data_IF_922894326456
#
_entry.id   IF_922894326456
#
_cell.length_a   1.000
_cell.length_b   1.000
_cell.length_c   1.000
_cell.angle_alpha   90.00
_cell.angle_beta   90.00
_cell.angle_gamma   90.00
#
_symmetry.space_group_name_H-M   'P 1'
#
loop_
_entity.id
_entity.type
_entity.pdbx_description
1 polymer ?
#
# COMPACT_ATOMS: atom_id res chain seq x y z
N UNK A 1 -1.84 6.08 13.49
CA UNK A 1 -2.42 4.95 12.44
C UNK A 1 -2.34 3.55 12.48
N UNK A 2 -3.33 3.15 12.52
CA UNK A 2 -3.71 1.75 12.89
C UNK A 2 -3.65 0.75 11.55
N UNK A 3 -2.65 0.31 11.42
CA UNK A 3 -2.55 -0.96 10.08
C UNK A 3 -3.14 -1.95 10.88
N UNK A 4 -3.46 -3.01 10.00
CA UNK A 4 -4.49 -4.53 10.21
C UNK A 4 -4.13 -5.41 8.93
N UNK A 5 -2.44 -5.83 8.59
CA UNK A 5 -2.77 -7.03 8.02
C UNK A 5 -3.01 -8.38 8.06
N UNK A 6 -3.83 -8.89 7.10
CA UNK A 6 -4.80 -10.05 6.94
C UNK A 6 -3.90 -10.86 5.89
N UNK A 7 -4.31 -12.36 5.14
CA UNK A 7 -4.06 -12.90 4.11
C UNK A 7 -4.24 -12.00 2.96
N UNK A 8 -5.21 -12.04 2.96
CA UNK A 8 -5.63 -11.33 1.80
C UNK A 8 -5.82 -9.72 1.38
N UNK A 9 -5.45 -9.09 2.27
CA UNK A 9 -6.09 -7.40 2.70
C UNK A 9 -5.28 -6.85 3.77
N UNK A 10 -5.01 -5.61 3.71
CA UNK A 10 -4.77 -4.63 4.46
C UNK A 10 -5.18 -3.38 4.75
N UNK A 11 -5.78 -3.47 6.16
CA UNK A 11 -6.67 -2.29 6.13
C UNK A 11 -6.20 -1.14 7.09
N UNK A 12 -6.05 0.17 7.08
CA UNK A 12 -5.67 0.87 7.29
C UNK A 12 -6.91 1.90 8.22
N UNK A 13 -6.39 2.53 9.02
CA UNK A 13 -7.67 2.99 10.23
C UNK A 13 -6.93 4.21 10.50
N UNK A 14 -7.36 5.21 10.18
CA UNK A 14 -7.03 6.69 10.86
C UNK A 14 -7.42 6.60 12.40
N UNK A 15 -6.43 6.95 13.16
CA UNK A 15 -6.46 7.46 14.42
C UNK A 15 -6.62 9.14 14.73
N UNK A 16 -6.79 9.55 16.14
CA UNK A 16 -6.73 10.98 16.46
C UNK A 16 -5.10 11.30 16.39
N UNK A 17 -4.80 12.64 15.70
CA UNK A 17 -3.55 13.19 15.57
C UNK A 17 -2.67 12.43 14.07
N UNK A 18 -3.65 11.43 13.53
CA UNK A 18 -2.73 10.59 12.25
C UNK A 18 -3.08 12.21 11.42
N UNK A 19 -1.96 12.50 10.39
CA UNK A 19 -1.44 12.66 9.08
C UNK A 19 -3.13 12.72 8.13
N UNK A 20 -3.44 13.91 7.37
CA UNK A 20 -4.20 13.67 6.15
C UNK A 20 -3.37 13.59 5.01
N UNK A 21 -3.32 12.72 4.15
CA UNK A 21 -2.35 13.12 2.85
C UNK A 21 -3.57 13.85 1.70
N UNK A 22 -3.13 14.79 1.35
CA UNK A 22 -3.61 15.44 0.32
C UNK A 22 -2.91 15.10 -0.71
N UNK A 23 -3.54 15.14 -2.19
CA UNK A 23 -2.71 15.02 -3.16
C UNK A 23 -1.86 16.54 -3.90
N UNK A 24 -1.01 16.48 -3.63
CA UNK A 24 -0.25 17.27 -4.69
C UNK A 24 -0.11 17.19 -6.60
N UNK A 25 -1.09 16.33 -6.84
CA UNK A 25 -0.37 15.41 -7.92
C UNK A 25 -0.91 13.81 -8.12
N UNK A 26 -1.15 13.22 -9.43
CA UNK A 26 -1.62 11.77 -9.12
C UNK A 26 -0.83 10.77 -8.77
N UNK A 27 -1.46 10.17 -7.85
CA UNK A 27 -0.43 9.17 -6.67
C UNK A 27 -0.15 9.66 -5.85
N UNK A 28 -0.36 11.10 -5.60
CA UNK A 28 1.11 11.55 -4.87
C UNK A 28 0.52 11.16 -3.18
N UNK A 29 -0.83 11.52 -2.62
CA UNK A 29 -1.61 10.91 -1.66
C UNK A 29 -1.00 9.59 -1.16
N UNK A 30 -1.61 8.79 -2.21
CA UNK A 30 -1.17 7.33 -2.04
C UNK A 30 -0.18 6.78 -1.83
N UNK A 31 1.18 7.75 -2.43
CA UNK A 31 2.26 7.67 -2.57
C UNK A 31 2.58 7.60 -0.61
N UNK A 32 2.67 8.66 -0.06
CA UNK A 32 2.74 8.87 1.63
C UNK A 32 1.53 7.82 2.01
N UNK A 33 0.62 8.08 2.22
CA UNK A 33 -0.11 6.46 2.95
C UNK A 33 0.55 5.37 2.65
N UNK A 34 1.31 5.16 1.48
CA UNK A 34 1.73 3.63 1.63
C UNK A 34 3.38 3.50 2.40
N UNK A 35 3.87 5.24 1.85
CA UNK A 35 5.34 5.36 3.03
C UNK A 35 4.60 4.57 4.98
N UNK A 36 3.87 5.87 5.30
CA UNK A 36 3.20 5.48 6.34
C UNK A 36 2.88 3.99 6.30
N UNK A 37 1.99 3.53 6.44
CA UNK A 37 1.79 1.58 5.62
C UNK A 37 2.81 1.12 6.40
N UNK A 38 3.88 1.78 5.21
CA UNK A 38 5.17 0.72 5.00
C UNK A 38 5.82 0.34 6.69
N UNK A 39 6.37 1.93 7.33
CA UNK A 39 6.61 2.23 8.68
C UNK A 39 6.35 1.31 9.72
N UNK A 40 5.02 1.37 9.50
CA UNK A 40 4.01 0.68 10.70
C UNK A 40 4.46 -0.86 10.74
N UNK A 41 3.96 -1.49 9.27
CA UNK A 41 4.40 -3.00 9.08
C UNK A 41 5.98 -3.10 9.44
N UNK A 42 6.90 -2.29 8.54
CA UNK A 42 8.51 -2.92 9.13
C UNK A 42 9.00 -2.57 11.04
N UNK A 43 8.04 -1.76 11.58
CA UNK A 43 8.60 -1.58 12.98
C UNK A 43 7.53 -3.09 13.58
N UNK A 44 6.94 -3.47 12.81
CA UNK A 44 6.22 -5.07 13.59
C UNK A 44 6.92 -5.95 12.72
N UNK A 45 8.11 -5.84 12.18
CA UNK A 45 9.25 -6.62 11.61
C UNK A 45 8.97 -7.34 9.89
N UNK A 46 8.41 -6.46 9.38
CA UNK A 46 7.86 -6.97 7.95
C UNK A 46 9.43 -6.56 7.40
N UNK A 47 9.32 -6.61 6.35
CA UNK A 47 10.47 -5.88 5.17
C UNK A 47 10.04 -5.78 3.75
N UNK A 48 9.59 -4.31 3.93
CA UNK A 48 8.78 -4.58 3.04
C UNK A 48 9.49 -2.85 2.44
N UNK A 49 9.54 -2.96 1.09
CA UNK A 49 9.88 -1.56 0.09
C UNK A 49 8.84 -0.82 -0.72
N UNK A 50 8.37 0.17 -1.02
CA UNK A 50 8.11 0.48 -2.43
C UNK A 50 8.43 0.94 -3.40
N UNK A 51 7.13 0.14 -3.85
CA UNK A 51 8.07 0.33 -5.37
C UNK A 51 6.77 1.16 -6.53
N UNK A 52 7.06 0.98 -7.86
CA UNK A 52 5.83 1.55 -8.89
C UNK A 52 5.85 0.46 -9.99
N UNK A 53 4.30 0.24 -10.28
CA UNK A 53 3.95 -0.62 -10.89
C UNK A 53 4.35 -0.91 -12.28
N UNK A 54 4.47 0.59 -12.77
CA UNK A 54 5.61 0.64 -14.15
C UNK A 54 6.69 0.15 -14.10
N UNK A 55 7.42 0.57 -13.45
CA UNK A 55 8.85 0.59 -12.89
C UNK A 55 9.62 -1.11 -12.78
N UNK A 56 8.26 -1.89 -12.44
CA UNK A 56 8.79 -3.33 -11.94
C UNK A 56 8.68 -3.82 -12.78
N UNK A 57 7.16 -3.66 -14.08
CA UNK A 57 7.72 -5.06 -15.55
C UNK A 57 7.09 -6.19 -15.32
N UNK A 58 5.92 -6.41 -14.21
CA UNK A 58 5.44 -7.39 -13.57
C UNK A 58 3.64 -6.65 -13.51
N UNK A 59 3.59 -5.56 -13.79
CA UNK A 59 2.08 -4.94 -13.53
C UNK A 59 1.77 -4.12 -14.70
N UNK A 60 1.19 -4.48 -15.52
CA UNK A 60 0.55 -2.90 -16.33
C UNK A 60 0.05 -2.09 -16.02
N UNK A 61 0.23 -1.15 -15.28
CA UNK A 61 -0.06 0.11 -14.03
C UNK A 61 0.44 1.47 -14.77
N UNK A 62 -0.49 2.27 -14.23
CA UNK A 62 -0.36 3.72 -14.79
C UNK A 62 0.83 4.29 -13.93
N UNK A 63 2.20 5.46 -14.69
CA UNK A 63 3.70 5.80 -14.17
C UNK A 63 3.50 6.15 -12.54
N UNK A 64 2.25 6.69 -12.45
CA UNK A 64 2.00 7.32 -10.86
C UNK A 64 1.29 5.87 -9.87
N UNK A 65 1.11 4.67 -10.15
CA UNK A 65 0.68 3.20 -9.10
C UNK A 65 1.76 3.30 -8.54
N UNK A 66 1.56 3.00 -6.82
CA UNK A 66 2.30 2.56 -5.91
C UNK A 66 1.95 1.28 -5.38
N UNK A 67 3.25 0.40 -4.73
CA UNK A 67 2.67 -0.84 -4.17
C UNK A 67 3.91 -1.01 -3.01
N UNK A 68 2.88 -1.70 -2.57
CA UNK A 68 4.47 -2.28 -0.89
C UNK A 68 5.06 -3.89 -1.76
N UNK A 69 5.51 -4.05 -1.58
CA UNK A 69 6.03 -5.56 -1.16
C UNK A 69 7.50 -6.27 -0.45
N UNK A 70 7.47 -7.26 -0.57
CA UNK A 70 8.89 -7.89 0.81
C UNK A 70 9.71 -7.42 -0.33
N UNK A 71 10.81 -6.85 0.23
CA UNK A 71 12.28 -5.81 -0.28
C UNK A 71 13.09 -7.56 -1.29
N UNK A 72 13.52 -8.71 -0.28
CA UNK A 72 13.62 -9.95 -0.38
C UNK A 72 12.39 -10.84 -0.92
N UNK A 73 12.56 -10.99 -2.66
CA UNK A 73 11.82 -11.75 -3.82
C UNK A 73 12.51 -12.83 -3.60
N UNK A 74 13.27 -13.75 -2.72
CA UNK A 74 13.17 -14.91 -2.51
C UNK A 74 13.10 -15.00 -0.88
N UNK A 75 12.19 -14.21 -0.13
CA UNK A 75 11.64 -15.11 0.98
C UNK A 75 11.09 -16.15 1.31
N UNK A 76 10.82 -17.03 2.20
CA UNK A 76 9.80 -17.50 2.12
C UNK A 76 8.40 -16.92 2.26
N UNK A 77 8.05 -15.78 2.38
CA UNK A 77 7.17 -14.91 1.91
C UNK A 77 6.99 -14.00 1.36
N UNK A 78 6.65 -13.96 -0.11
CA UNK A 78 6.68 -12.59 -0.66
C UNK A 78 5.29 -11.86 -1.04
N UNK A 79 4.95 -10.68 0.33
CA UNK A 79 4.19 -9.88 0.02
C UNK A 79 4.20 -8.76 -1.08
N UNK A 80 2.87 -8.92 -1.66
CA UNK A 80 2.83 -7.46 -2.30
C UNK A 80 1.48 -6.85 -1.73
N UNK A 81 1.50 -5.28 -1.23
CA UNK A 81 -0.04 -5.42 -0.67
C UNK A 81 -0.04 -3.57 -1.67
N UNK A 82 -1.38 -3.59 -2.34
CA UNK A 82 -1.69 -2.63 -3.57
C UNK A 82 -3.22 -1.74 -3.48
N UNK A 83 -3.56 -0.63 -3.87
CA UNK A 83 -4.95 -0.64 -4.23
C UNK A 83 -5.56 -1.51 -5.36
N UNK A 84 -6.38 -2.35 -5.22
CA UNK A 84 -7.09 -3.35 -6.16
C UNK A 84 -8.14 -2.50 -7.20
N UNK A 85 -8.69 -1.37 -6.46
CA UNK A 85 -9.70 -0.32 -6.99
C UNK A 85 -8.61 0.80 -7.58
N UNK A 86 -7.57 0.81 -7.69
CA UNK A 86 -7.14 2.16 -8.50
C UNK A 86 -7.45 2.82 -9.50
N UNK A 87 -7.80 2.27 -10.60
CA UNK A 87 -8.54 2.83 -11.54
C UNK A 87 -9.95 3.60 -11.05
N UNK A 88 -10.48 3.39 -10.33
CA UNK A 88 -12.14 3.99 -10.04
C UNK A 88 -12.11 4.58 -9.03
N UNK A 89 -10.78 4.73 -8.26
CA UNK A 89 -10.76 5.76 -6.49
C UNK A 89 -9.15 6.08 -6.49
N UNK A 90 -9.37 7.38 -5.58
CA UNK A 90 -8.19 7.64 -4.60
C UNK A 90 -7.88 6.73 -3.32
N UNK A 91 -6.97 6.06 -2.97
CA UNK A 91 -6.94 5.66 -1.77
C UNK A 91 -6.67 6.47 -0.67
N UNK A 92 -5.78 7.73 -0.58
CA UNK A 92 -5.93 8.51 0.03
C UNK A 92 -6.41 9.65 0.39
N UNK A 93 -7.16 10.27 -0.49
CA UNK A 93 -8.77 10.62 -0.50
C UNK A 93 -10.30 9.85 -0.08
N UNK A 94 -9.84 8.05 -0.03
CA UNK A 94 -11.26 7.67 0.89
C UNK A 94 -10.70 7.81 2.50
N UNK A 95 -9.23 7.46 2.60
CA UNK A 95 -8.59 7.40 4.21
C UNK A 95 -9.04 9.07 4.52
N UNK A 96 -8.72 9.90 3.99
CA UNK A 96 -9.23 11.24 4.57
C UNK A 96 -10.57 11.21 4.88
N UNK A 97 -11.49 11.08 4.03
CA UNK A 97 -12.98 11.02 4.00
C UNK A 97 -13.52 10.12 4.99
N UNK A 98 -12.86 9.01 5.23
CA UNK A 98 -13.60 7.68 5.69
C UNK A 98 -13.22 7.31 6.56
N UNK A 99 -11.92 7.74 6.90
CA UNK A 99 -10.94 7.29 7.65
C UNK A 99 -10.41 6.10 7.97
N UNK A 100 -10.91 5.33 6.70
CA UNK A 100 -10.54 3.80 7.11
C UNK A 100 -10.34 3.66 4.97
N UNK A 101 -9.15 3.00 5.11
CA UNK A 101 -8.95 2.28 3.71
C UNK A 101 -8.47 0.78 3.81
N UNK A 102 -9.33 0.13 2.45
CA UNK A 102 -8.30 -1.60 2.31
C UNK A 102 -7.72 -1.30 1.41
N UNK A 103 -6.11 -2.19 1.46
CA UNK A 103 -5.70 -2.58 0.07
C UNK A 103 -5.53 -4.15 -0.15
N UNK A 104 -5.16 -4.75 -1.17
CA UNK A 104 -5.10 -5.91 -1.52
C UNK A 104 -3.83 -6.42 -1.47
N UNK A 105 -3.69 -7.62 -0.49
CA UNK A 105 -2.26 -8.55 -0.43
C UNK A 105 -2.57 -9.82 -0.89
N UNK A 106 -1.44 -9.86 -2.36
CA UNK A 106 -1.20 -10.98 -2.58
C UNK A 106 0.13 -11.64 -1.99
N UNK A 107 -0.12 -12.96 -1.92
CA UNK A 107 0.91 -13.90 -1.73
C UNK A 107 1.53 -13.83 -2.90
N UNK A 108 3.17 -13.86 -3.42
CA UNK A 108 3.73 -14.25 -4.64
C UNK A 108 4.05 -16.10 -4.47
N UNK A 109 4.13 -16.36 -3.88
CA UNK A 109 4.30 -18.34 -3.66
C UNK A 109 3.30 -18.94 -4.20
N UNK A 110 2.34 -18.95 -4.55
CA UNK A 110 1.09 -19.47 -5.25
C UNK A 110 1.42 -19.03 -6.65
N UNK A 111 2.15 -20.89 -7.06
CA UNK A 111 2.31 -20.97 -8.28
C UNK A 111 2.52 -22.48 -8.68
#
# INVERSE_FOLDING_TARGET
MKVKLGNHSCTVEREPGDPKFRNGGWGSGESRLLYHVKRVLNARGHDLIKRRMHKDGHLMGDDSMQYLRTRNTRAPIVLAIYDGNWQIRDAAEDFNREGRVTFTVSRLDDN
#
